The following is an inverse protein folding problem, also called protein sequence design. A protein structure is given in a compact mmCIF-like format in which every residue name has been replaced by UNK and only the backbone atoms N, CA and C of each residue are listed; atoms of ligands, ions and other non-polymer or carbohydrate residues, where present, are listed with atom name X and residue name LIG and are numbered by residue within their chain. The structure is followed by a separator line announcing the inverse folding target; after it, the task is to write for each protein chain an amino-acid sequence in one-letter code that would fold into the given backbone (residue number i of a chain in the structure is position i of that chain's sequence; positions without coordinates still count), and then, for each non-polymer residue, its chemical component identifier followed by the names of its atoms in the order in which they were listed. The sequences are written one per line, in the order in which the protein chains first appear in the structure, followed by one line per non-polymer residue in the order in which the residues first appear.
data_IF_659447892150
#
_entry.id   IF_659447892150
#
_cell.length_a   1.000
_cell.length_b   1.000
_cell.length_c   1.000
_cell.angle_alpha   90.00
_cell.angle_beta   90.00
_cell.angle_gamma   90.00
#
_symmetry.space_group_name_H-M   'P 1'
#
loop_
_entity.id
_entity.type
_entity.pdbx_description
1 polymer ?
#
# COMPACT_ATOMS: atom_id res chain seq x y z
N UNK A 1 10.83 8.83 -19.35
CA UNK A 1 9.64 8.25 -18.42
C UNK A 1 8.60 9.22 -18.14
N UNK A 2 7.43 9.69 -18.80
CA UNK A 2 6.47 10.80 -18.08
C UNK A 2 6.72 10.24 -16.15
N UNK A 3 6.08 10.97 -16.10
CA UNK A 3 5.79 11.26 -13.66
C UNK A 3 4.81 11.89 -13.80
N UNK A 4 4.15 10.81 -13.14
CA UNK A 4 2.65 11.75 -12.32
C UNK A 4 3.38 12.16 -10.95
N UNK A 5 2.96 13.47 -10.98
CA UNK A 5 3.14 14.70 -9.30
C UNK A 5 1.82 13.61 -8.83
N UNK A 6 2.43 12.80 -7.30
CA UNK A 6 1.63 12.44 -6.49
C UNK A 6 1.98 13.34 -5.07
N UNK A 7 0.99 13.87 -4.41
CA UNK A 7 1.39 14.44 -2.95
C UNK A 7 1.54 13.52 -2.44
N UNK A 8 2.46 13.98 -1.33
CA UNK A 8 3.48 12.80 -0.54
C UNK A 8 2.77 12.59 0.67
N UNK A 9 1.20 13.08 0.89
CA UNK A 9 0.45 12.56 2.08
C UNK A 9 -0.48 11.74 1.53
N UNK A 10 -1.17 11.11 0.31
CA UNK A 10 -1.03 10.32 -0.81
C UNK A 10 -0.63 8.77 -0.45
N UNK A 11 1.15 9.09 -0.95
CA UNK A 11 1.79 8.12 -0.47
C UNK A 11 1.74 7.48 0.83
N UNK A 12 2.02 8.65 1.69
CA UNK A 12 1.81 7.91 2.90
C UNK A 12 0.56 7.38 3.61
N UNK A 13 -0.68 7.85 2.87
CA UNK A 13 -2.46 7.17 3.29
C UNK A 13 -1.87 5.70 2.55
N UNK A 14 -1.29 5.51 1.16
CA UNK A 14 -1.37 4.78 0.37
C UNK A 14 -0.80 3.31 1.35
N UNK A 15 0.43 3.81 1.77
CA UNK A 15 1.98 2.89 2.17
C UNK A 15 0.46 2.33 3.84
N UNK A 16 0.20 3.23 4.56
CA UNK A 16 -0.64 2.94 5.63
C UNK A 16 -1.79 1.93 5.45
N UNK A 17 -2.27 2.45 4.36
CA UNK A 17 -3.73 1.34 3.91
C UNK A 17 -3.47 0.37 3.87
N UNK A 18 -2.07 -0.23 2.35
CA UNK A 18 -1.90 -1.47 2.15
C UNK A 18 -0.77 -2.25 3.25
N UNK A 19 -0.40 -1.54 4.06
CA UNK A 19 -0.08 -2.27 5.26
C UNK A 19 -0.56 -2.77 6.38
N UNK A 20 -1.93 -2.01 6.47
CA UNK A 20 -3.03 -3.02 7.19
C UNK A 20 -3.93 -3.96 6.36
N UNK A 21 -3.88 -3.86 5.32
CA UNK A 21 -4.34 -4.66 3.97
C UNK A 21 -4.15 -5.76 4.56
N UNK A 22 -2.40 -5.61 4.42
CA UNK A 22 -1.36 -6.86 4.52
C UNK A 22 -1.71 -7.63 5.84
N UNK A 23 -1.93 -6.68 6.90
CA UNK A 23 -1.72 -7.49 8.52
C UNK A 23 -3.39 -8.09 8.58
N UNK A 24 -4.36 -7.67 7.60
CA UNK A 24 -5.88 -7.88 8.09
C UNK A 24 -5.89 -9.29 7.14
N UNK A 25 -4.77 -9.65 6.70
CA UNK A 25 -4.43 -10.88 5.75
C UNK A 25 -3.97 -12.04 6.22
N UNK A 26 -3.18 -11.28 7.61
CA UNK A 26 -2.07 -12.52 7.97
C UNK A 26 -2.33 -13.86 8.90
N UNK A 27 -2.42 -14.88 7.85
CA UNK A 27 -2.18 -16.43 8.10
C UNK A 27 -4.18 -16.63 7.34
N UNK A 28 -4.33 -16.84 6.28
CA UNK A 28 -5.11 -17.63 5.28
C UNK A 28 -6.02 -18.35 5.50
N UNK A 29 -6.65 -18.34 6.75
CA UNK A 29 -7.74 -18.32 7.69
C UNK A 29 -9.64 -17.69 7.74
N UNK A 30 -10.16 -18.14 7.03
CA UNK A 30 -11.71 -17.67 7.00
C UNK A 30 -11.76 -16.59 8.06
N UNK A 31 -11.42 -16.31 9.26
CA UNK A 31 -11.58 -15.50 9.67
C UNK A 31 -10.91 -14.00 9.63
N UNK A 32 -9.72 -14.22 9.17
CA UNK A 32 -8.87 -12.82 8.44
C UNK A 32 -9.82 -12.31 7.10
N UNK A 33 -10.66 -12.85 6.47
CA UNK A 33 -11.61 -12.29 5.83
C UNK A 33 -12.73 -11.22 6.48
N UNK A 34 -13.20 -11.60 7.44
CA UNK A 34 -14.25 -10.64 8.39
C UNK A 34 -13.57 -9.88 9.27
N UNK A 35 -12.14 -9.80 9.23
CA UNK A 35 -10.84 -8.95 10.25
C UNK A 35 -10.51 -7.83 8.92
N UNK A 36 -10.57 -8.23 7.83
CA UNK A 36 -10.66 -6.76 6.38
C UNK A 36 -11.73 -6.42 6.28
N UNK A 37 -13.04 -7.07 6.35
CA UNK A 37 -14.17 -6.93 5.92
C UNK A 37 -14.48 -5.48 7.52
N UNK A 38 -14.43 -6.12 8.12
CA UNK A 38 -14.44 -5.04 9.85
C UNK A 38 -13.56 -3.93 9.78
N UNK A 39 -12.26 -3.64 9.02
CA UNK A 39 -11.44 -2.71 9.16
C UNK A 39 -11.85 -1.80 8.29
N UNK A 40 -12.35 -1.84 6.95
CA UNK A 40 -12.72 -1.48 6.02
C UNK A 40 -14.35 -0.81 6.71
N UNK A 41 -15.31 -1.08 7.25
CA UNK A 41 -16.45 -0.79 7.47
C UNK A 41 -16.35 0.17 8.73
N UNK A 42 -15.31 -0.02 9.25
CA UNK A 42 -15.30 0.85 10.56
C UNK A 42 -14.34 1.95 10.56
N UNK A 43 -13.39 2.20 8.99
CA UNK A 43 -12.56 3.72 8.50
C UNK A 43 -12.76 3.83 7.32
N UNK A 44 -13.98 5.24 7.57
CA UNK A 44 -14.96 5.83 6.20
C UNK A 44 -13.12 6.53 5.34
N UNK A 45 -12.27 6.77 6.07
CA UNK A 45 -11.48 7.48 5.29
C UNK A 45 -10.20 6.83 3.96
N UNK A 46 -10.85 5.67 4.31
CA UNK A 46 -9.74 4.69 3.34
C UNK A 46 -10.37 4.36 1.97
N UNK A 47 -11.61 4.32 1.51
CA UNK A 47 -12.50 4.32 0.27
C UNK A 47 -11.98 5.70 -0.09
N UNK A 48 -11.32 6.84 0.12
CA UNK A 48 -11.09 8.13 -0.81
C UNK A 48 -9.89 8.09 -1.31
N UNK A 49 -8.92 6.93 -0.27
CA UNK A 49 -7.50 6.57 -0.52
C UNK A 49 -7.16 5.83 -1.89
N UNK A 50 -8.24 4.41 -1.79
CA UNK A 50 -8.37 3.52 -2.88
C UNK A 50 -8.60 4.35 -3.95
N UNK A 51 -10.00 5.17 -4.29
CA UNK A 51 -10.67 6.04 -5.21
C UNK A 51 -9.41 6.91 -6.05
N UNK A 52 -8.48 7.32 -5.02
CA UNK A 52 -7.46 8.63 -5.53
C UNK A 52 -6.82 7.74 -6.76
N UNK A 53 -6.21 6.69 -6.19
CA UNK A 53 -5.31 6.01 -7.08
C UNK A 53 -5.91 5.57 -8.18
N UNK A 54 -7.40 5.44 -7.84
CA UNK A 54 -8.11 4.33 -9.61
C UNK A 54 -7.91 5.72 -10.47
N UNK A 55 -8.75 6.93 -9.66
CA UNK A 55 -9.06 7.83 -10.67
C UNK A 55 -7.78 8.47 -11.07
N UNK A 56 -6.45 8.74 -10.95
CA UNK A 56 -5.32 8.97 -11.05
C UNK A 56 -5.11 8.39 -12.40
N UNK A 57 -4.68 7.18 -12.26
CA UNK A 57 -4.95 5.73 -13.34
C UNK A 57 -5.46 6.55 -14.67
N UNK A 58 -6.85 6.67 -13.71
CA UNK A 58 -8.01 6.88 -15.30
C UNK A 58 -7.62 8.48 -15.80
N UNK A 59 -7.32 9.42 -15.12
CA UNK A 59 -6.79 11.23 -15.64
C UNK A 59 -5.59 10.69 -16.52
N UNK A 60 -4.90 9.93 -16.24
CA UNK A 60 -3.17 10.01 -16.99
C UNK A 60 -3.84 8.79 -18.10
N UNK A 61 -5.05 7.98 -18.43
CA UNK A 61 -5.34 6.81 -19.19
C UNK A 61 -4.33 5.79 -19.37
N UNK A 62 -4.12 5.23 -18.19
CA UNK A 62 -2.93 4.34 -17.59
C UNK A 62 -4.21 3.28 -17.62
N UNK A 63 -3.52 1.95 -17.82
CA UNK A 63 -4.05 0.65 -18.16
C UNK A 63 -3.63 0.38 -16.13
N UNK A 64 -5.00 -0.41 -15.52
CA UNK A 64 -4.51 -1.04 -13.88
C UNK A 64 -4.44 -2.36 -14.10
N UNK A 65 -2.49 -2.35 -14.15
CA UNK A 65 -2.13 -3.51 -14.37
C UNK A 65 -0.98 -3.62 -13.19
N UNK A 66 -0.62 -4.75 -12.63
CA UNK A 66 0.25 -5.32 -11.88
C UNK A 66 1.69 -5.05 -12.49
N UNK A 67 2.69 -4.71 -11.94
CA UNK A 67 4.00 -5.28 -12.45
C UNK A 67 4.90 -5.52 -11.23
N UNK A 68 5.62 -6.61 -11.48
CA UNK A 68 6.22 -6.95 -10.37
C UNK A 68 7.73 -5.99 -9.85
N UNK A 69 7.39 -5.70 -8.96
CA UNK A 69 8.82 -4.38 -8.46
C UNK A 69 9.79 -5.46 -7.80
N UNK A 70 10.53 -6.25 -8.82
CA UNK A 70 11.56 -7.13 -7.78
C UNK A 70 12.96 -6.02 -7.56
N UNK A 71 13.49 -6.18 -6.89
CA UNK A 71 15.03 -6.09 -6.78
C UNK A 71 15.24 -7.50 -6.96
N UNK A 72 14.74 -8.28 -7.52
CA UNK A 72 15.81 -9.47 -7.45
C UNK A 72 16.53 -9.90 -8.51
N UNK A 73 18.14 -9.09 -7.91
CA UNK A 73 19.23 -9.25 -8.16
C UNK A 73 19.81 -7.42 -8.43
N UNK A 74 19.90 -7.82 -6.75
CA UNK A 74 21.06 -7.09 -6.09
C UNK A 74 21.92 -6.02 -7.24
N UNK A 75 22.16 -5.38 -8.03
CA UNK A 75 23.27 -4.31 -8.22
C UNK A 75 23.74 -4.03 -6.94
N UNK A 76 25.24 -4.27 -7.22
CA UNK A 76 25.98 -4.24 -5.97
C UNK A 76 25.75 -2.83 -5.27
N UNK A 77 25.74 -3.09 -3.67
CA UNK A 77 24.80 -2.36 -2.38
C UNK A 77 24.92 -0.65 -3.21
N UNK A 78 25.97 -0.73 -3.39
CA UNK A 78 26.16 0.91 -4.14
C UNK A 78 25.31 1.26 -4.70
N UNK A 79 24.85 1.10 -5.76
CA UNK A 79 24.13 0.92 -6.67
C UNK A 79 22.52 1.28 -6.10
N UNK A 80 22.03 0.65 -4.91
CA UNK A 80 21.00 0.79 -4.35
C UNK A 80 20.95 1.77 -4.03
N UNK A 81 21.77 2.18 -3.11
CA UNK A 81 22.17 3.45 -1.89
C UNK A 81 22.07 4.59 -3.12
N UNK A 82 22.61 4.87 -4.08
CA UNK A 82 22.73 5.75 -5.24
C UNK A 82 21.35 5.64 -5.78
N UNK A 83 20.27 4.60 -6.18
CA UNK A 83 18.89 4.43 -6.41
C UNK A 83 18.00 5.22 -5.70
N UNK A 84 18.38 4.60 -3.92
CA UNK A 84 17.44 4.84 -3.28
C UNK A 84 17.68 6.26 -2.79
N UNK A 85 19.27 6.79 -2.88
CA UNK A 85 19.01 8.36 -3.01
C UNK A 85 18.59 9.51 -3.77
N UNK A 86 18.38 8.94 -5.05
CA UNK A 86 17.69 9.58 -5.80
C UNK A 86 16.07 9.32 -5.80
N UNK A 87 16.01 8.64 -5.80
CA UNK A 87 14.37 8.00 -5.56
C UNK A 87 13.58 8.62 -3.82
N UNK A 88 14.76 8.93 -3.33
CA UNK A 88 14.35 9.26 -2.07
C UNK A 88 13.67 11.29 -2.18
N UNK A 89 14.69 11.60 -3.30
CA UNK A 89 14.33 13.10 -4.00
C UNK A 89 12.64 12.97 -4.22
N UNK A 90 12.95 11.92 -5.44
CA UNK A 90 11.60 11.62 -6.54
C UNK A 90 10.50 11.08 -5.32
N UNK A 91 10.26 11.66 -4.59
CA UNK A 91 8.58 11.13 -3.78
C UNK A 91 7.32 11.52 -4.56
N UNK A 92 7.35 10.82 -5.54
CA UNK A 92 6.45 10.36 -6.91
C UNK A 92 6.53 9.77 -7.19
N UNK A 93 5.25 8.76 -7.54
CA UNK A 93 5.40 8.01 -8.19
C UNK A 93 5.53 7.59 -9.98
N UNK A 94 6.33 7.03 -10.33
CA UNK A 94 6.20 7.09 -11.65
C UNK A 94 5.25 5.84 -12.30
N UNK A 95 4.93 6.57 -13.93
CA UNK A 95 3.65 5.68 -14.26
C UNK A 95 2.83 4.20 -14.06
N UNK A 96 4.71 3.79 -14.06
CA UNK A 96 4.55 1.63 -13.88
C UNK A 96 3.98 1.65 -12.32
N UNK A 97 4.79 2.57 -11.33
CA UNK A 97 4.37 2.07 -10.22
C UNK A 97 2.73 2.98 -9.64
N UNK A 98 2.85 3.79 -10.55
CA UNK A 98 0.83 4.68 -10.27
C UNK A 98 0.21 3.42 -10.70
N UNK A 99 0.50 2.43 -11.92
CA UNK A 99 -0.40 1.50 -12.45
C UNK A 99 -0.87 0.64 -11.50
N UNK A 100 0.82 -0.17 -10.64
CA UNK A 100 0.51 -0.95 -9.73
C UNK A 100 -0.60 -0.59 -8.40
N UNK A 101 -0.20 0.82 -7.95
CA UNK A 101 -1.02 1.24 -7.28
C UNK A 101 -2.54 0.94 -7.80
N UNK A 102 -3.18 2.00 -8.29
CA UNK A 102 -4.24 1.48 -9.44
C UNK A 102 -4.58 0.21 -9.21
N UNK A 103 -4.06 -0.41 -9.78
CA UNK A 103 -4.33 -2.15 -9.69
C UNK A 103 -4.78 -2.80 -8.10
N UNK A 104 -3.80 -2.32 -7.35
CA UNK A 104 -3.97 -2.73 -5.71
C UNK A 104 -5.11 -2.14 -5.39
N UNK A 105 -5.30 -1.17 -5.61
CA UNK A 105 -6.65 0.08 -4.96
C UNK A 105 -7.99 -0.92 -5.60
N UNK A 106 -7.97 -1.14 -6.65
CA UNK A 106 -8.93 -1.70 -7.61
C UNK A 106 -9.45 -3.20 -6.95
N UNK A 107 -8.21 -3.77 -6.81
CA UNK A 107 -8.74 -5.56 -6.03
C UNK A 107 -8.88 -5.38 -4.95
N UNK A 108 -8.48 -4.46 -4.01
CA UNK A 108 -9.12 -3.87 -2.70
C UNK A 108 -10.91 -3.69 -2.70
N UNK A 109 -11.11 -3.01 -3.37
CA UNK A 109 -12.27 -2.43 -3.82
C UNK A 109 -13.23 -3.40 -4.11
N UNK A 110 -12.67 -4.42 -4.92
CA UNK A 110 -13.60 -5.37 -5.41
C UNK A 110 -13.45 -6.46 -4.13
N UNK A 111 -12.41 -6.62 -3.37
CA UNK A 111 -12.63 -7.56 -2.10
C UNK A 111 -13.49 -7.27 -1.17
N UNK A 112 -13.82 -5.70 -1.16
CA UNK A 112 -14.32 -5.37 0.09
C UNK A 112 -15.87 -5.14 -0.24
N UNK A 113 -16.30 -4.54 -1.37
CA UNK A 113 -17.30 -4.36 -2.00
C UNK A 113 -18.04 -5.13 -2.51
N UNK A 114 -17.17 -6.31 -2.94
CA UNK A 114 -18.20 -7.80 -3.64
C UNK A 114 -18.29 -9.04 -2.88
N UNK A 115 -18.84 -8.86 -1.86
CA UNK A 115 -19.05 -9.80 -0.55
C UNK A 115 -19.67 -11.41 -1.13
N UNK A 116 -19.78 -11.86 -2.49
CA UNK A 116 -20.08 -12.88 -3.49
C UNK A 116 -18.40 -13.61 -3.39
N UNK A 117 -17.49 -12.86 -3.24
CA UNK A 117 -16.08 -13.08 -3.69
C UNK A 117 -15.78 -14.25 -2.81
N UNK A 118 -16.55 -15.22 -1.73
CA UNK A 118 -15.90 -15.97 -1.00
C UNK A 118 -14.40 -16.92 -1.49
N UNK A 119 -14.09 -16.86 -2.67
CA UNK A 119 -12.96 -17.74 -2.83
C UNK A 119 -11.83 -16.56 -3.33
N UNK A 120 -11.49 -15.41 -3.33
CA UNK A 120 -10.65 -14.33 -3.76
C UNK A 120 -9.40 -14.74 -3.46
N UNK A 121 -8.53 -14.74 -4.20
CA UNK A 121 -6.62 -15.41 -3.70
C UNK A 121 -6.36 -14.48 -2.84
N UNK A 122 -6.93 -14.22 -1.33
CA UNK A 122 -6.11 -12.91 -0.57
C UNK A 122 -4.65 -13.52 -0.54
N UNK A 123 -3.93 -14.64 -0.54
CA UNK A 123 -2.85 -14.64 0.22
C UNK A 123 -1.93 -14.07 -1.19
N UNK A 124 -2.68 -14.12 -2.71
CA UNK A 124 -1.84 -13.74 -3.61
C UNK A 124 -1.78 -12.37 -3.50
N UNK A 125 -2.81 -11.73 -3.44
CA UNK A 125 -2.85 -9.81 -3.16
C UNK A 125 -1.97 -9.44 -2.43
N UNK A 126 -1.93 -10.32 -1.19
CA UNK A 126 -1.13 -9.98 -0.21
C UNK A 126 0.66 -9.99 -0.78
N UNK A 127 0.58 -11.18 -1.49
CA UNK A 127 2.27 -11.07 -1.52
C UNK A 127 2.48 -9.98 -2.46
N UNK A 128 1.27 -9.30 -3.69
CA UNK A 128 1.76 -8.44 -4.38
C UNK A 128 1.85 -7.23 -3.60
N UNK A 129 0.95 -7.28 -2.86
CA UNK A 129 0.88 -5.67 -2.01
C UNK A 129 2.15 -5.64 -1.04
N UNK A 130 2.46 -6.90 -0.16
CA UNK A 130 4.14 -6.63 0.17
C UNK A 130 5.30 -6.17 -0.56
N UNK A 131 4.95 -7.18 -1.77
CA UNK A 131 5.86 -6.58 -3.09
C UNK A 131 6.31 -5.11 -3.57
N UNK A 132 5.06 -4.97 -3.48
CA UNK A 132 4.77 -3.03 -3.70
C UNK A 132 5.15 -2.36 -2.18
N UNK A 133 4.51 -2.25 -1.65
CA UNK A 133 4.89 -1.44 -0.06
C UNK A 133 6.41 -1.56 0.32
N UNK A 134 6.87 -2.98 0.07
CA UNK A 134 8.15 -2.76 0.55
C UNK A 134 9.57 -2.49 -0.25
N UNK A 135 8.72 -2.36 -1.89
CA UNK A 135 10.33 -2.20 -3.17
C UNK A 135 9.60 -0.72 -3.27
N UNK A 136 8.69 -0.39 -3.71
CA UNK A 136 8.28 0.85 -3.81
C UNK A 136 7.65 2.21 -2.44
N UNK A 137 6.91 2.02 -1.98
CA UNK A 137 6.17 3.04 -1.21
C UNK A 137 7.42 3.23 0.01
N UNK A 138 8.22 2.55 0.79
CA UNK A 138 9.14 2.83 1.71
C UNK A 138 10.14 3.34 1.14
N UNK A 139 10.69 3.35 -0.28
CA UNK A 139 11.62 4.04 -0.72
C UNK A 139 11.11 5.54 -0.65
N UNK A 140 10.29 5.92 -0.72
CA UNK A 140 9.42 7.25 -0.95
C UNK A 140 9.30 7.75 0.43
N UNK A 141 9.11 6.76 1.55
CA UNK A 141 8.76 7.42 2.68
C UNK A 141 9.85 8.45 3.42
N UNK A 142 9.81 9.38 4.06
CA UNK A 142 10.52 10.14 4.93
C UNK A 142 10.60 8.91 6.09
N UNK A 143 12.12 9.11 7.15
CA UNK A 143 12.61 8.77 8.02
C UNK A 143 11.85 8.95 9.20
N UNK A 144 11.35 9.70 9.34
CA UNK A 144 10.20 10.12 10.40
C UNK A 144 8.76 9.54 10.46
N UNK A 145 8.28 8.88 9.45
CA UNK A 145 7.23 8.07 8.82
C UNK A 145 7.41 6.94 8.61
N UNK A 146 8.72 6.24 9.56
CA UNK A 146 8.94 4.54 9.38
C UNK A 146 8.14 4.16 10.36
N UNK A 147 7.32 5.10 11.20
CA UNK A 147 6.53 4.55 12.45
C UNK A 147 5.22 4.09 11.85
N UNK A 148 5.07 4.53 10.40
CA UNK A 148 3.35 3.48 9.83
C UNK A 148 4.19 1.92 9.90
N UNK A 149 5.33 1.60 9.59
CA UNK A 149 5.51 -0.08 9.74
C UNK A 149 5.17 -0.52 11.33
N UNK A 150 5.26 0.28 11.87
CA UNK A 150 4.16 0.06 13.64
C UNK A 150 2.57 0.47 13.57
N UNK A 151 2.23 0.38 12.38
CA UNK A 151 0.50 0.23 12.42
C UNK A 151 0.23 -0.69 13.63
N UNK A 152 -1.03 -0.33 13.72
CA UNK A 152 -1.90 -1.86 14.64
C UNK A 152 -2.48 -2.32 13.97
N UNK A 153 -1.93 -3.63 14.38
CA UNK A 153 -2.95 -4.94 13.56
C UNK A 153 -4.85 -4.39 14.16
N UNK A 154 -5.57 -4.45 13.53
CA UNK A 154 -6.89 -4.86 13.77
C UNK A 154 -7.23 -5.29 14.79
N UNK A 155 -7.20 -7.12 15.12
CA UNK A 155 -7.37 -7.92 15.55
C UNK A 155 -6.64 -8.27 16.86
N UNK A 156 -4.97 -7.90 16.90
CA UNK A 156 -3.67 -8.38 17.39
C UNK A 156 -3.67 -7.50 18.34
N UNK A 157 -4.14 -7.54 19.49
CA UNK A 157 -3.25 -7.29 20.91
C UNK A 157 -1.96 -7.79 21.39
N UNK A 158 -0.77 -7.23 20.44
CA UNK A 158 0.69 -7.85 20.51
C UNK A 158 1.31 -6.79 21.30
N UNK A 159 2.32 -7.11 22.11
CA UNK A 159 3.69 -6.49 22.99
C UNK A 159 4.05 -5.30 22.04
N UNK A 160 3.97 -4.95 21.09
CA UNK A 160 4.52 -3.94 20.29
C UNK A 160 4.04 -2.84 20.39
N UNK A 161 5.00 -1.68 20.35
CA UNK A 161 4.44 -0.51 20.63
C UNK A 161 3.83 0.07 18.97
N UNK A 162 2.47 -0.20 19.15
CA UNK A 162 1.97 0.64 17.52
C UNK A 162 1.32 1.66 18.27
N UNK A 163 0.51 2.18 16.67
CA UNK A 163 -0.02 3.57 16.56
C UNK A 163 -1.31 3.04 15.49
N UNK A 164 -2.39 4.04 15.92
CA UNK A 164 -3.61 4.20 15.22
C UNK A 164 -3.10 5.14 13.88
N UNK A 165 -4.27 5.03 12.79
CA UNK A 165 -4.10 5.31 10.81
C UNK A 165 -4.24 7.07 11.50
N UNK A 166 -4.76 7.65 12.39
CA UNK A 166 -5.21 8.99 13.08
C UNK A 166 -4.27 9.67 13.36
N UNK A 167 -3.41 8.41 14.02
CA UNK A 167 -1.95 9.33 15.33
C UNK A 167 -0.96 9.44 14.02
N UNK A 168 -0.61 8.65 13.30
CA UNK A 168 0.45 8.25 12.26
C UNK A 168 -0.03 9.84 11.58
N UNK A 169 -1.00 10.12 11.12
CA UNK A 169 -1.54 11.18 9.98
C UNK A 169 -1.64 12.11 11.26
N UNK A 170 -2.14 12.60 12.46
CA UNK A 170 -1.80 13.68 13.21
C UNK A 170 -0.27 14.19 13.38
N UNK A 171 0.57 13.67 13.36
CA UNK A 171 2.38 14.27 13.78
C UNK A 171 2.75 14.16 12.70
N UNK A 172 2.17 15.36 11.56
CA UNK A 172 2.69 15.47 10.26
C UNK A 172 3.46 17.07 10.30
#
# INVERSE_FOLDING_TARGET
MKKTVIEYDKILELFITLRQVDLSIVVGRPENYQELLSYFDERKYISPCLQYFVAKCKEHKLPLVYQEHNYAGQPKLFSQVIFNFWNRWHRSLINHELMTAGYLCAEIEKVIFNKAIYNYPLVDLRLKIGNFYNNVLMQKLHKKDYRAFRIEHFQQHSWLTTLSFEKIMEYK
#
